data_IF_973661594615
#
_entry.id   IF_973661594615
#
_cell.length_a   1.000
_cell.length_b   1.000
_cell.length_c   1.000
_cell.angle_alpha   90.00
_cell.angle_beta   90.00
_cell.angle_gamma   90.00
#
_symmetry.space_group_name_H-M   'P 1'
#
loop_
_entity.id
_entity.type
_entity.pdbx_description
1 polymer ?
#
# COMPACT_ATOMS: atom_id res chain seq x y z
N UNK A 1 12.86 -8.65 20.09
CA UNK A 1 13.97 -7.23 19.43
C UNK A 1 13.56 -5.96 19.12
N UNK A 2 14.15 -5.20 18.95
CA UNK A 2 13.23 -3.75 18.21
C UNK A 2 14.21 -3.31 17.07
N UNK A 3 13.81 -2.94 16.18
CA UNK A 3 13.19 -1.80 15.16
C UNK A 3 13.30 -0.62 15.00
N UNK A 4 14.28 -0.02 14.65
CA UNK A 4 13.69 1.66 14.58
C UNK A 4 13.55 2.05 13.06
N UNK A 5 12.38 1.73 13.07
CA UNK A 5 11.95 2.41 11.47
C UNK A 5 11.46 4.17 11.24
N UNK A 6 12.17 4.37 10.30
CA UNK A 6 11.55 5.83 10.03
C UNK A 6 10.58 5.42 8.78
N UNK A 7 9.70 7.05 9.21
CA UNK A 7 8.99 6.81 8.41
C UNK A 7 8.34 8.18 7.77
N UNK A 8 8.30 8.91 6.23
CA UNK A 8 8.44 9.53 5.73
C UNK A 8 6.94 10.03 5.01
N UNK A 9 6.78 11.41 4.96
CA UNK A 9 5.62 11.79 3.69
C UNK A 9 6.16 11.47 2.28
N UNK A 10 5.32 12.42 2.01
CA UNK A 10 5.81 12.72 0.25
C UNK A 10 7.36 13.56 0.16
N UNK A 11 7.91 12.68 -0.74
CA UNK A 11 8.80 13.14 -1.18
C UNK A 11 9.12 14.26 -1.96
N UNK A 12 8.30 14.13 -3.36
CA UNK A 12 8.00 15.27 -4.43
C UNK A 12 9.61 15.81 -5.20
N UNK A 13 10.25 13.91 -5.10
CA UNK A 13 11.18 14.25 -6.11
C UNK A 13 12.55 14.73 -5.72
N UNK A 14 12.90 14.32 -4.50
CA UNK A 14 13.66 15.03 -3.61
C UNK A 14 14.69 13.65 -2.31
N UNK A 15 14.48 12.61 -3.27
CA UNK A 15 14.73 11.26 -2.27
C UNK A 15 16.25 11.21 -2.02
N UNK A 16 17.15 11.63 -2.71
CA UNK A 16 18.66 11.57 -1.80
C UNK A 16 18.31 13.09 -0.53
N UNK A 17 17.69 14.06 -0.43
CA UNK A 17 17.79 14.72 0.50
C UNK A 17 16.92 14.12 1.84
N UNK A 18 16.03 13.52 1.86
CA UNK A 18 15.34 12.57 2.78
C UNK A 18 16.13 11.37 3.74
N UNK A 19 16.79 10.90 2.36
CA UNK A 19 17.96 9.84 3.01
C UNK A 19 18.91 10.46 4.15
N UNK A 20 19.76 11.88 3.08
CA UNK A 20 20.54 12.87 4.17
C UNK A 20 19.98 12.90 5.28
N UNK A 21 18.66 13.76 5.27
CA UNK A 21 17.74 14.33 6.54
C UNK A 21 17.96 13.24 7.61
N UNK A 22 17.21 11.78 7.19
CA UNK A 22 17.40 10.58 7.99
C UNK A 22 18.60 10.59 8.46
N UNK A 23 19.91 9.95 7.90
CA UNK A 23 21.04 9.93 8.33
C UNK A 23 21.68 10.95 9.50
N UNK A 24 21.17 11.97 8.91
CA UNK A 24 21.97 13.30 9.57
C UNK A 24 21.09 13.04 10.82
N UNK A 25 20.01 12.53 10.98
CA UNK A 25 19.54 12.50 12.41
C UNK A 25 19.48 11.01 12.99
N UNK A 26 20.00 10.39 12.23
CA UNK A 26 20.29 8.71 13.01
C UNK A 26 21.86 9.07 13.79
N UNK A 27 22.90 10.41 13.30
CA UNK A 27 23.73 10.28 14.20
C UNK A 27 23.54 11.11 15.60
N UNK A 28 22.52 11.29 15.70
CA UNK A 28 21.51 11.72 16.90
C UNK A 28 21.06 10.72 17.96
N UNK A 29 20.40 9.44 16.89
CA UNK A 29 19.57 8.96 18.15
C UNK A 29 19.74 7.32 17.41
N UNK A 30 18.87 6.42 17.72
CA UNK A 30 19.29 5.01 17.12
C UNK A 30 18.90 4.67 15.60
N UNK A 31 20.36 3.77 15.09
CA UNK A 31 20.70 3.45 13.85
C UNK A 31 18.98 2.73 13.46
N UNK A 32 18.58 3.31 12.05
CA UNK A 32 17.63 3.51 11.76
C UNK A 32 17.65 1.61 10.60
N UNK A 33 16.48 1.12 11.15
CA UNK A 33 16.81 -0.25 10.42
C UNK A 33 16.49 -0.44 8.92
N UNK A 34 14.57 0.35 9.13
CA UNK A 34 13.52 0.13 7.77
C UNK A 34 13.37 1.91 7.34
N UNK A 35 13.47 2.21 6.38
CA UNK A 35 12.68 3.60 6.17
C UNK A 35 11.28 3.50 4.80
N UNK A 36 10.47 3.70 5.26
CA UNK A 36 8.97 4.02 4.91
C UNK A 36 8.52 5.00 4.48
N UNK A 37 8.26 5.10 3.20
CA UNK A 37 8.17 6.06 1.90
C UNK A 37 6.80 6.08 1.82
N UNK A 38 5.84 7.51 2.10
CA UNK A 38 4.29 6.97 2.18
C UNK A 38 3.95 7.94 0.87
N UNK A 39 4.76 7.84 -0.14
CA UNK A 39 3.87 8.04 -1.63
C UNK A 39 4.80 8.89 -1.93
N UNK A 40 4.37 9.75 -3.94
CA UNK A 40 4.80 10.68 -4.38
C UNK A 40 6.28 11.14 -4.14
N UNK A 41 7.00 9.53 -4.37
CA UNK A 41 8.67 9.54 -4.51
C UNK A 41 9.05 9.93 -5.44
N UNK A 42 8.18 9.88 -6.67
CA UNK A 42 8.45 10.52 -8.46
C UNK A 42 9.56 9.84 -8.86
N UNK A 43 9.62 8.35 -8.81
CA UNK A 43 11.09 8.07 -9.31
C UNK A 43 11.09 8.02 -11.29
N UNK A 44 11.26 9.22 -11.70
CA UNK A 44 11.65 9.69 -12.71
C UNK A 44 12.72 9.05 -13.34
N UNK A 45 12.85 8.33 -14.32
CA UNK A 45 14.12 7.36 -14.69
C UNK A 45 14.86 8.38 -15.87
N UNK A 46 13.38 9.23 -16.73
CA UNK A 46 14.10 10.18 -17.84
C UNK A 46 13.13 11.23 -18.33
N UNK A 47 13.25 12.41 -18.99
CA UNK A 47 12.52 13.35 -19.67
C UNK A 47 11.34 12.37 -20.21
N UNK A 48 11.44 11.18 -20.80
CA UNK A 48 10.17 10.62 -21.44
C UNK A 48 9.06 10.14 -20.45
N UNK A 49 9.71 10.07 -18.74
CA UNK A 49 8.35 9.53 -18.35
C UNK A 49 7.63 10.68 -18.00
N UNK A 50 8.07 11.98 -17.72
CA UNK A 50 7.14 13.03 -17.61
C UNK A 50 5.89 13.01 -18.53
N UNK A 51 5.51 12.37 -19.72
CA UNK A 51 4.21 11.99 -19.52
C UNK A 51 3.09 11.50 -18.73
N UNK A 52 3.68 10.41 -17.92
CA UNK A 52 3.19 9.33 -17.11
C UNK A 52 3.09 10.22 -15.35
N UNK A 53 3.46 11.16 -15.28
CA UNK A 53 3.44 12.03 -14.38
C UNK A 53 2.13 12.88 -13.97
N UNK A 54 1.54 13.21 -13.14
CA UNK A 54 -0.23 13.77 -12.67
C UNK A 54 0.73 14.99 -11.99
N UNK A 55 0.97 16.11 -12.25
CA UNK A 55 1.79 17.27 -11.93
C UNK A 55 1.59 18.72 -12.78
N UNK A 56 0.93 19.70 -12.14
CA UNK A 56 0.67 20.83 -12.85
C UNK A 56 2.04 21.45 -13.87
N UNK A 57 1.70 21.36 -15.11
CA UNK A 57 2.96 21.93 -15.94
C UNK A 57 3.99 23.03 -15.13
N UNK A 58 3.74 23.50 -14.57
CA UNK A 58 4.61 24.69 -13.77
C UNK A 58 5.60 24.42 -12.90
N UNK A 59 5.03 23.22 -12.31
CA UNK A 59 5.80 22.46 -11.78
C UNK A 59 7.39 21.54 -12.30
N UNK A 60 6.61 20.64 -13.29
CA UNK A 60 7.58 20.06 -14.81
C UNK A 60 8.33 20.74 -15.08
N UNK A 61 8.28 21.89 -15.54
CA UNK A 61 9.01 22.90 -16.57
C UNK A 61 9.34 24.29 -15.42
N UNK A 62 10.79 24.62 -15.84
CA UNK A 62 11.42 25.86 -15.40
C UNK A 62 11.99 26.10 -16.45
N UNK A 63 11.47 27.75 -17.10
CA UNK A 63 11.72 28.58 -17.66
C UNK A 63 11.99 27.14 -19.22
N UNK A 64 11.24 26.07 -19.75
CA UNK A 64 10.71 25.24 -20.93
C UNK A 64 11.83 24.68 -20.45
N UNK A 65 12.52 24.33 -19.62
CA UNK A 65 13.66 22.85 -19.08
C UNK A 65 12.64 22.04 -18.39
N UNK A 66 12.81 20.84 -18.37
CA UNK A 66 11.91 20.04 -17.84
C UNK A 66 12.87 19.79 -16.63
N UNK A 67 11.95 19.75 -15.67
CA UNK A 67 12.28 19.65 -14.21
C UNK A 67 12.32 17.84 -13.65
N UNK A 68 13.10 17.33 -14.43
CA UNK A 68 13.63 15.91 -13.71
C UNK A 68 13.92 16.02 -12.41
N UNK A 69 13.29 15.14 -11.38
CA UNK A 69 13.41 14.53 -10.15
C UNK A 69 15.08 14.39 -10.25
N UNK A 70 15.72 13.93 -8.80
CA UNK A 70 17.36 13.58 -8.41
C UNK A 70 17.04 12.00 -8.59
N UNK A 71 15.93 11.49 -8.90
CA UNK A 71 15.99 9.59 -8.89
C UNK A 71 17.11 9.40 -10.55
N UNK A 72 17.10 10.06 -11.46
CA UNK A 72 18.33 9.38 -12.52
C UNK A 72 19.52 9.79 -12.07
N UNK A 73 20.00 10.35 -11.27
CA UNK A 73 21.14 10.66 -10.74
C UNK A 73 21.60 9.51 -9.81
N UNK A 74 20.49 8.81 -8.73
CA UNK A 74 20.51 7.49 -8.75
C UNK A 74 21.20 6.07 -9.40
N UNK A 75 20.82 6.07 -10.65
CA UNK A 75 21.11 5.37 -11.58
C UNK A 75 22.23 5.92 -12.43
N UNK A 76 22.34 7.15 -12.65
CA UNK A 76 24.07 7.64 -13.30
C UNK A 76 25.18 6.93 -12.14
N UNK A 77 24.88 7.66 -10.89
CA UNK A 77 26.25 7.81 -10.08
C UNK A 77 26.52 6.45 -9.24
N UNK A 78 25.28 5.51 -9.66
CA UNK A 78 25.36 4.11 -8.90
C UNK A 78 25.46 4.15 -7.05
N UNK A 79 24.42 5.19 -6.92
CA UNK A 79 24.14 5.69 -5.46
C UNK A 79 23.44 4.59 -4.66
N UNK A 80 24.29 3.98 -3.80
CA UNK A 80 24.08 3.05 -2.50
C UNK A 80 23.25 3.68 -1.88
N UNK A 81 21.76 3.04 -2.15
CA UNK A 81 21.21 3.46 -0.75
C UNK A 81 21.34 2.71 0.64
N UNK A 82 21.23 3.76 1.65
CA UNK A 82 21.58 3.69 2.97
C UNK A 82 21.10 2.67 3.96
N UNK A 83 19.71 2.89 3.37
CA UNK A 83 18.87 1.99 4.50
C UNK A 83 17.49 1.78 3.37
N UNK A 84 17.38 -0.17 4.07
CA UNK A 84 16.08 -0.85 3.21
C UNK A 84 14.89 -0.02 3.31
N UNK A 85 14.49 0.63 2.26
CA UNK A 85 13.05 1.58 2.22
C UNK A 85 12.29 0.76 1.68
N UNK A 86 10.90 0.91 1.58
CA UNK A 86 9.51 0.34 1.10
C UNK A 86 8.96 1.83 0.89
N UNK A 87 8.24 1.88 -0.32
CA UNK A 87 7.39 2.57 -0.54
C UNK A 87 5.88 2.11 -0.99
N UNK A 88 5.03 3.29 -0.66
CA UNK A 88 4.09 2.97 -1.74
C UNK A 88 3.84 3.94 -3.02
N UNK A 89 3.16 3.92 -3.82
CA UNK A 89 2.38 5.03 -4.84
C UNK A 89 2.08 5.98 -4.26
N UNK A 90 1.89 7.28 -4.37
CA UNK A 90 1.11 8.04 -4.20
C UNK A 90 0.18 8.63 -5.84
N UNK A 91 -0.27 9.52 -5.43
CA UNK A 91 -1.10 10.28 -7.47
C UNK A 91 -0.28 11.25 -7.94
N UNK A 92 1.28 11.55 -7.47
CA UNK A 92 2.16 12.10 -8.15
C UNK A 92 3.47 11.09 -8.74
N UNK A 93 3.16 9.81 -9.38
CA UNK A 93 4.23 9.21 -9.50
C UNK A 93 4.48 8.41 -10.83
N UNK A 94 5.71 8.38 -11.47
CA UNK A 94 5.98 8.12 -12.75
C UNK A 94 5.28 6.15 -12.69
N UNK A 95 3.75 6.69 -13.35
CA UNK A 95 3.37 5.40 -13.79
C UNK A 95 3.68 4.54 -14.79
N UNK A 96 4.21 5.47 -15.63
CA UNK A 96 4.68 4.03 -16.94
C UNK A 96 5.59 2.80 -15.96
N UNK A 97 6.57 3.05 -14.41
CA UNK A 97 7.53 2.26 -13.57
C UNK A 97 6.76 1.66 -13.42
N UNK A 98 5.54 2.42 -11.77
CA UNK A 98 4.58 1.90 -11.49
C UNK A 98 3.79 0.76 -11.85
N UNK A 99 3.41 0.89 -12.77
CA UNK A 99 2.66 0.22 -13.84
C UNK A 99 3.21 -1.65 -14.31
N UNK A 100 4.53 -1.25 -14.04
CA UNK A 100 5.51 -2.43 -14.49
C UNK A 100 5.58 -3.64 -13.28
N UNK A 101 5.16 -3.12 -11.88
CA UNK A 101 5.07 -3.65 -10.67
C UNK A 101 4.08 -3.54 -10.19
N UNK A 102 3.05 -3.99 -10.81
CA UNK A 102 1.29 -4.03 -10.07
C UNK A 102 1.20 -4.78 -8.76
N UNK A 103 1.92 -6.20 -8.51
CA UNK A 103 2.32 -6.82 -7.54
C UNK A 103 3.55 -6.15 -6.48
N UNK A 104 4.42 -5.32 -6.86
CA UNK A 104 5.55 -4.68 -6.05
C UNK A 104 6.67 -5.22 -6.50
N UNK A 105 7.73 -4.87 -6.07
CA UNK A 105 8.89 -5.45 -6.78
C UNK A 105 9.85 -3.84 -6.36
N UNK A 106 11.12 -4.23 -6.60
CA UNK A 106 12.50 -3.43 -6.59
C UNK A 106 12.79 -2.56 -7.28
N UNK A 107 12.27 -1.66 -7.38
CA UNK A 107 12.53 0.02 -8.36
C UNK A 107 13.38 0.44 -8.39
N UNK A 108 14.84 0.08 -7.23
CA UNK A 108 16.09 0.41 -7.18
C UNK A 108 17.12 -0.49 -6.52
N UNK A 109 18.46 -0.73 -6.15
CA UNK A 109 18.57 -1.69 -5.00
C UNK A 109 18.38 -1.65 -3.80
N UNK A 110 17.59 -1.98 -2.82
CA UNK A 110 17.46 -1.57 -1.50
C UNK A 110 15.83 -0.40 -1.66
N UNK A 111 15.13 -0.56 -2.64
CA UNK A 111 13.91 0.46 -2.61
C UNK A 111 12.83 -0.06 -3.35
N UNK A 112 12.44 -0.94 -2.38
CA UNK A 112 10.78 -1.51 -2.79
C UNK A 112 9.69 -1.08 -2.79
N UNK A 113 9.57 -1.02 -3.76
CA UNK A 113 7.54 -0.84 -4.07
C UNK A 113 6.67 -1.86 -3.69
N UNK A 114 6.04 -1.55 -2.74
CA UNK A 114 5.11 -2.41 -2.25
C UNK A 114 3.89 -3.25 -2.96
N UNK A 115 3.58 -2.67 -4.30
CA UNK A 115 2.85 -2.46 -5.54
C UNK A 115 1.45 -1.99 -5.48
N UNK A 116 0.27 -2.49 -5.90
CA UNK A 116 -1.09 -2.00 -6.32
C UNK A 116 -1.52 -2.04 -4.40
N UNK A 117 -1.24 -2.98 -4.18
CA UNK A 117 -1.85 -3.63 -2.68
C UNK A 117 -0.45 -4.68 -2.39
N UNK A 118 -0.17 -5.37 -1.07
CA UNK A 118 0.50 -5.89 -0.63
C UNK A 118 0.34 -6.68 1.16
N UNK A 119 1.06 -8.13 1.24
CA UNK A 119 1.32 -7.80 2.49
C UNK A 119 2.41 -8.38 2.32
N UNK A 120 3.98 -8.09 3.43
CA UNK A 120 4.65 -8.51 3.22
C UNK A 120 5.18 -8.34 4.71
N UNK A 121 6.38 -8.81 4.61
CA UNK A 121 7.06 -9.15 6.08
C UNK A 121 8.62 -8.62 5.99
N UNK A 122 8.81 -8.06 7.02
CA UNK A 122 10.66 -7.25 6.99
C UNK A 122 11.02 -7.82 8.51
N UNK A 123 12.13 -8.82 8.82
CA UNK A 123 12.20 -8.97 10.47
C UNK A 123 11.52 -9.47 10.94
N UNK A 124 10.14 -10.08 10.98
CA UNK A 124 9.21 -10.41 11.58
C UNK A 124 8.18 -9.02 11.44
N UNK A 125 8.52 -8.18 11.05
CA UNK A 125 7.25 -6.72 11.06
C UNK A 125 6.51 -7.30 9.73
N UNK A 126 4.91 -7.35 10.36
CA UNK A 126 3.90 -7.60 9.45
C UNK A 126 3.55 -6.10 8.66
N UNK A 127 3.58 -5.55 7.51
CA UNK A 127 3.14 -4.38 6.74
C UNK A 127 2.77 -4.78 5.52
N UNK A 128 1.21 -4.15 5.66
CA UNK A 128 0.16 -4.12 4.54
C UNK A 128 0.13 -2.82 3.96
N UNK A 129 -0.15 -2.52 2.51
CA UNK A 129 0.11 -1.55 2.45
C UNK A 129 -0.68 -1.29 1.09
N UNK A 130 -0.98 -0.32 0.26
CA UNK A 130 -1.74 -0.18 -1.17
C UNK A 130 -1.59 1.33 -1.45
N UNK A 131 -1.47 1.07 -2.59
CA UNK A 131 -1.29 2.86 -3.42
C UNK A 131 -2.13 3.25 -4.49
N UNK A 132 -2.13 5.06 -4.32
CA UNK A 132 -3.10 5.79 -4.64
C UNK A 132 -3.71 6.80 -3.51
N UNK A 133 -5.03 7.06 -4.35
CA UNK A 133 -5.77 8.01 -3.55
C UNK A 133 -6.91 7.38 -4.43
N UNK A 134 -8.37 7.58 -3.86
CA UNK A 134 -9.55 7.19 -3.41
C UNK A 134 -9.91 8.89 -4.44
N UNK A 135 -11.11 7.89 -5.86
CA UNK A 135 -11.76 8.57 -6.40
C UNK A 135 -13.22 8.10 -6.84
N UNK A 136 -14.26 8.29 -6.15
CA UNK A 136 -15.14 7.57 -6.10
C UNK A 136 -15.54 7.24 -7.54
N UNK A 137 -15.50 8.31 -8.46
CA UNK A 137 -15.98 7.89 -9.72
C UNK A 137 -15.08 6.42 -10.74
N UNK A 138 -13.67 6.11 -10.00
CA UNK A 138 -13.03 4.78 -10.60
C UNK A 138 -13.05 3.60 -9.44
N UNK A 139 -14.08 4.16 -8.74
CA UNK A 139 -13.53 2.73 -7.75
C UNK A 139 -13.79 1.26 -7.80
N UNK A 140 -15.29 1.78 -8.92
CA UNK A 140 -15.42 0.29 -9.31
C UNK A 140 -15.26 -0.15 -10.72
N UNK A 141 -14.48 1.27 -11.34
CA UNK A 141 -14.14 1.00 -12.63
C UNK A 141 -12.95 -0.47 -12.88
N UNK A 142 -12.44 -0.92 -14.07
CA UNK A 142 -11.60 -1.49 -14.59
C UNK A 142 -9.73 -0.35 -14.44
N UNK A 143 -9.42 -1.38 -14.54
CA UNK A 143 -7.74 -0.24 -15.14
C UNK A 143 -7.72 -0.35 -16.05
N UNK A 144 -7.46 0.49 -16.72
CA UNK A 144 -7.22 0.74 -18.06
C UNK A 144 -5.58 0.12 -18.48
N UNK A 145 -5.14 -0.85 -19.45
CA UNK A 145 -4.67 -1.24 -20.08
C UNK A 145 -3.51 -0.69 -20.70
N UNK A 146 -1.91 -0.66 -20.08
CA UNK A 146 -1.14 -0.19 -20.21
C UNK A 146 -0.57 -0.30 -21.86
N UNK A 147 -0.21 0.34 -22.47
CA UNK A 147 0.18 -0.12 -23.80
C UNK A 147 1.88 -0.49 -23.42
N UNK A 148 2.48 -1.63 -24.03
CA UNK A 148 3.30 -1.99 -24.23
C UNK A 148 4.01 -0.85 -24.59
N UNK A 149 5.28 -0.55 -24.43
CA UNK A 149 6.12 0.21 -25.29
C UNK A 149 7.29 -1.39 -26.61
N UNK A 150 6.07 -1.20 -27.65
CA UNK A 150 6.45 -1.93 -28.16
C UNK A 150 8.32 -1.81 -28.85
N UNK A 151 9.32 -2.67 -28.54
CA UNK A 151 10.46 -2.44 -29.03
C UNK A 151 10.12 -2.44 -30.81
N UNK A 152 10.73 -1.43 -30.96
CA UNK A 152 11.38 -1.30 -32.80
C UNK A 152 9.84 -0.72 -33.13
N UNK A 153 9.71 1.09 -33.56
CA UNK A 153 10.05 1.66 -34.80
C UNK A 153 10.49 3.24 -34.56
N UNK A 154 11.91 3.16 -35.14
CA UNK A 154 12.69 4.26 -35.53
C UNK A 154 11.76 5.13 -36.14
N UNK A 155 10.57 4.95 -36.76
CA UNK A 155 9.73 5.00 -38.05
C UNK A 155 8.46 5.36 -37.72
N UNK A 156 7.60 6.11 -36.84
CA UNK A 156 6.53 6.85 -37.11
C UNK A 156 6.88 7.51 -35.92
N UNK A 157 6.21 9.02 -36.19
CA UNK A 157 6.05 9.90 -35.41
C UNK A 157 4.53 9.93 -34.31
N UNK A 158 3.76 9.01 -35.88
CA UNK A 158 2.14 8.86 -35.16
C UNK A 158 2.42 7.91 -34.08
N UNK A 159 2.86 7.26 -33.90
CA UNK A 159 2.50 6.07 -32.90
C UNK A 159 3.46 6.83 -31.32
N UNK A 160 4.30 7.61 -31.26
CA UNK A 160 4.57 8.20 -30.38
C UNK A 160 3.63 9.68 -29.81
N UNK A 161 2.92 10.05 -31.14
CA UNK A 161 2.21 10.81 -30.29
C UNK A 161 0.59 10.04 -29.80
N UNK A 162 -0.22 8.78 -30.44
CA UNK A 162 -1.18 8.11 -30.02
C UNK A 162 -0.70 7.50 -28.67
N UNK A 163 0.46 7.26 -28.20
CA UNK A 163 0.98 6.87 -26.48
C UNK A 163 0.79 7.96 -25.57
N UNK A 164 1.37 9.10 -25.97
CA UNK A 164 1.59 10.28 -25.57
C UNK A 164 -0.07 11.01 -25.20
N UNK A 165 -0.95 10.71 -26.43
CA UNK A 165 -2.64 10.60 -25.90
C UNK A 165 -3.47 9.96 -24.94
N UNK A 166 -2.63 8.73 -25.22
CA UNK A 166 -3.23 8.17 -24.29
C UNK A 166 -2.56 7.93 -22.43
N UNK A 167 -1.46 8.46 -22.54
CA UNK A 167 -1.22 8.87 -21.05
C UNK A 167 -1.55 9.87 -20.76
N UNK A 168 -1.95 11.03 -21.46
CA UNK A 168 -2.93 12.36 -21.27
C UNK A 168 -3.60 12.04 -20.75
N UNK A 169 -5.09 11.01 -21.53
CA UNK A 169 -6.29 10.85 -21.02
C UNK A 169 -6.19 9.75 -19.47
N UNK A 170 -5.08 9.23 -19.07
CA UNK A 170 -5.74 7.94 -18.79
C UNK A 170 -4.01 7.84 -17.25
N UNK A 171 -3.43 8.52 -17.22
CA UNK A 171 -2.64 8.65 -16.02
C UNK A 171 -2.92 8.74 -15.04
N UNK A 172 -4.13 9.78 -15.15
CA UNK A 172 -4.78 10.38 -13.50
C UNK A 172 -6.03 8.97 -13.03
N UNK A 173 -6.75 7.92 -13.68
CA UNK A 173 -6.90 6.53 -13.70
C UNK A 173 -6.22 5.92 -12.81
N UNK A 174 -4.70 5.88 -13.81
CA UNK A 174 -4.29 4.58 -12.96
C UNK A 174 -3.47 5.04 -11.08
N UNK A 175 -3.62 5.80 -10.60
CA UNK A 175 -3.35 6.60 -9.14
C UNK A 175 -4.72 5.91 -8.32
N UNK A 176 -5.77 6.30 -9.00
CA UNK A 176 -6.98 6.03 -8.36
C UNK A 176 -7.39 4.54 -7.81
N UNK A 177 -7.68 4.39 -6.82
CA UNK A 177 -7.93 2.38 -5.89
C UNK A 177 -8.84 2.06 -6.53
N UNK A 178 -8.84 1.06 -6.91
CA UNK A 178 -10.14 0.52 -6.81
C UNK A 178 -10.62 -0.82 -6.20
N UNK A 179 -11.83 -0.97 -5.88
CA UNK A 179 -12.85 -1.68 -4.52
C UNK A 179 -11.96 -2.98 -4.82
N UNK A 180 -11.90 -3.57 -6.06
CA UNK A 180 -10.73 -4.68 -5.72
C UNK A 180 -9.26 -4.99 -5.72
N UNK A 181 -8.95 -3.55 -5.86
CA UNK A 181 -7.60 -3.61 -5.10
C UNK A 181 -7.55 -3.79 -3.94
N UNK A 182 -8.51 -4.03 -2.85
CA UNK A 182 -8.75 -3.32 -1.53
C UNK A 182 -9.38 -5.26 -1.42
N UNK A 183 -9.66 -5.78 -1.58
CA UNK A 183 -10.55 -6.94 -1.76
C UNK A 183 -9.55 -8.26 -0.93
N UNK A 184 -8.56 -8.22 -1.39
CA UNK A 184 -7.87 -9.24 -0.80
C UNK A 184 -6.95 -8.80 0.66
N UNK A 185 -6.69 -7.19 0.96
CA UNK A 185 -6.63 -6.81 2.02
C UNK A 185 -7.18 -7.22 2.84
N UNK A 186 -8.80 -6.98 2.66
CA UNK A 186 -10.21 -6.98 3.51
C UNK A 186 -10.63 -8.59 4.04
N UNK A 187 -10.08 -9.41 2.93
CA UNK A 187 -10.36 -10.77 2.72
C UNK A 187 -8.94 -11.32 3.72
N UNK A 188 -7.97 -10.66 3.91
CA UNK A 188 -6.85 -11.11 4.60
C UNK A 188 -7.10 -10.73 6.54
N UNK A 189 -7.64 -9.75 6.42
CA UNK A 189 -8.22 -8.97 7.60
C UNK A 189 -9.29 -9.63 8.61
N UNK A 190 -10.37 -10.45 7.83
CA UNK A 190 -11.21 -11.22 7.91
C UNK A 190 -10.75 -12.92 8.32
N UNK A 191 -10.11 -13.15 7.27
CA UNK A 191 -9.54 -14.36 7.51
C UNK A 191 -8.48 -14.96 8.18
N UNK A 192 -7.94 -14.13 8.18
CA UNK A 192 -5.91 -14.10 9.25
C UNK A 192 -6.42 -14.19 10.63
N UNK A 193 -5.66 -14.86 11.45
CA UNK A 193 -5.31 -14.97 12.91
C UNK A 193 -4.35 -13.74 13.61
N UNK A 194 -2.94 -13.26 12.22
CA UNK A 194 -2.40 -13.02 12.08
C UNK A 194 -2.47 -11.67 12.30
N UNK A 195 -1.81 -10.34 13.25
CA UNK A 195 -1.88 -9.49 13.64
C UNK A 195 -1.16 -8.27 12.57
N UNK A 196 -1.52 -7.61 12.17
CA UNK A 196 -0.93 -6.49 11.40
C UNK A 196 -0.18 -5.44 12.40
N UNK A 197 1.20 -5.25 12.17
CA UNK A 197 2.10 -4.09 12.72
C UNK A 197 1.91 -2.60 11.97
N UNK A 198 1.51 -2.70 10.70
CA UNK A 198 1.59 -1.42 9.85
C UNK A 198 0.37 -1.89 8.41
N UNK A 199 -0.73 -0.65 8.51
CA UNK A 199 -1.18 -0.29 7.72
C UNK A 199 -1.17 1.11 6.57
N UNK A 200 -0.12 0.45 5.40
CA UNK A 200 0.24 2.08 4.66
C UNK A 200 -0.68 2.86 3.52
N UNK A 201 -1.19 3.36 3.61
CA UNK A 201 -1.95 4.37 2.10
C UNK A 201 -1.44 5.59 2.25
N UNK A 202 -1.51 6.69 0.89
CA UNK A 202 -0.95 7.69 0.75
C UNK A 202 -2.21 8.65 1.36
N UNK A 203 -3.61 8.51 0.74
CA UNK A 203 -4.67 9.15 1.43
C UNK A 203 -5.39 8.64 3.03
N UNK A 204 -5.79 9.28 3.55
CA UNK A 204 -6.26 8.31 4.69
C UNK A 204 -7.66 8.20 4.85
N UNK A 205 -7.98 7.27 5.56
CA UNK A 205 -9.28 6.81 5.96
C UNK A 205 -9.91 8.13 6.46
N UNK A 206 -11.30 8.22 6.23
CA UNK A 206 -11.99 9.29 6.39
C UNK A 206 -12.41 9.39 7.54
N UNK A 207 -12.71 8.10 8.44
CA UNK A 207 -13.11 8.43 9.85
C UNK A 207 -12.41 8.79 10.66
N UNK A 208 -11.17 8.30 10.79
CA UNK A 208 -9.56 9.07 11.77
C UNK A 208 -9.92 10.78 11.95
N UNK A 209 -10.61 11.36 11.13
CA UNK A 209 -10.83 12.67 11.72
C UNK A 209 -11.80 12.81 12.96
N UNK A 210 -12.33 11.77 12.90
CA UNK A 210 -13.40 11.90 14.29
C UNK A 210 -13.07 11.33 15.25
N UNK A 211 -11.42 11.18 15.55
CA UNK A 211 -10.79 10.23 16.58
C UNK A 211 -9.39 11.01 17.20
N UNK A 212 -9.28 12.49 16.54
CA UNK A 212 -8.24 13.29 17.14
C UNK A 212 -8.72 14.94 17.13
N UNK A 213 -7.86 15.97 17.42
CA UNK A 213 -8.03 17.19 17.64
C UNK A 213 -8.08 17.66 16.26
N UNK A 214 -8.98 18.02 16.06
CA UNK A 214 -9.63 18.32 14.92
C UNK A 214 -9.25 19.77 14.97
N UNK A 215 -9.49 20.89 16.23
CA UNK A 215 -9.16 22.07 15.92
C UNK A 215 -7.72 22.68 15.95
N UNK A 216 -7.09 21.66 16.01
CA UNK A 216 -5.14 21.59 15.72
C UNK A 216 -5.31 21.14 14.23
N UNK A 217 -5.70 20.34 13.64
CA UNK A 217 -6.07 20.06 12.14
C UNK A 217 -6.51 21.58 11.56
N UNK A 218 -7.83 21.87 11.84
CA UNK A 218 -8.12 23.15 11.23
C UNK A 218 -7.27 24.36 11.40
N UNK A 219 -6.65 24.44 12.71
CA UNK A 219 -5.70 25.56 12.90
C UNK A 219 -4.59 25.62 11.67
N UNK A 220 -4.16 24.72 11.63
CA UNK A 220 -2.99 24.24 10.24
C UNK A 220 -3.55 24.04 8.88
N UNK A 221 -4.66 23.91 8.90
CA UNK A 221 -5.54 23.82 7.44
C UNK A 221 -6.56 24.02 7.80
N UNK A 222 -7.21 25.53 7.77
CA UNK A 222 -7.76 26.09 7.67
C UNK A 222 -9.03 25.43 6.38
N UNK A 223 -8.36 25.12 5.04
CA UNK A 223 -9.51 25.15 4.22
C UNK A 223 -10.18 23.98 4.00
N UNK A 224 -9.86 22.50 5.13
CA UNK A 224 -10.11 21.41 5.14
C UNK A 224 -11.63 21.52 6.12
N UNK A 225 -11.78 22.92 6.72
CA UNK A 225 -13.02 22.97 7.59
C UNK A 225 -14.70 22.43 7.14
N UNK A 226 -14.61 22.81 5.70
CA UNK A 226 -15.93 21.58 4.87
C UNK A 226 -15.76 20.71 5.36
N UNK A 227 -15.09 19.76 4.39
CA UNK A 227 -14.52 18.31 4.42
C UNK A 227 -14.55 17.63 5.40
N UNK A 228 -14.31 18.06 6.73
CA UNK A 228 -14.04 17.57 7.78
C UNK A 228 -15.38 17.23 8.44
N UNK A 229 -16.31 18.73 8.72
CA UNK A 229 -17.41 18.90 8.82
C UNK A 229 -18.78 18.13 8.14
N UNK A 230 -18.38 17.59 7.06
CA UNK A 230 -19.12 16.66 5.88
C UNK A 230 -18.71 15.12 6.52
N UNK A 231 -17.60 14.72 6.94
CA UNK A 231 -16.79 13.92 6.87
C UNK A 231 -16.12 13.07 5.71
N UNK A 232 -15.71 14.06 4.72
CA UNK A 232 -15.54 13.98 3.46
C UNK A 232 -13.71 13.69 3.76
N UNK A 233 -13.37 14.45 4.31
CA UNK A 233 -11.56 14.95 4.17
C UNK A 233 -10.89 13.12 4.41
N UNK A 234 -10.42 12.95 3.26
CA UNK A 234 -9.99 11.27 3.29
C UNK A 234 -10.57 10.79 2.20
N UNK A 235 -10.42 9.48 2.58
CA UNK A 235 -11.30 8.32 1.56
C UNK A 235 -12.45 7.32 2.77
N UNK A 236 -13.26 7.63 2.44
CA UNK A 236 -14.50 6.44 2.95
C UNK A 236 -14.63 4.78 2.45
N UNK A 237 -13.75 4.90 1.47
CA UNK A 237 -13.28 3.11 0.73
C UNK A 237 -12.43 2.75 1.79
N UNK A 238 -11.72 2.91 2.90
CA UNK A 238 -10.68 2.86 3.76
C UNK A 238 -10.90 2.48 4.93
N UNK A 239 -12.38 3.24 5.57
CA UNK A 239 -12.97 3.08 6.55
C UNK A 239 -13.19 1.85 7.30
N UNK A 240 -13.92 0.89 6.15
CA UNK A 240 -14.03 -0.36 6.30
C UNK A 240 -12.90 -1.02 7.00
N UNK A 241 -11.64 -1.09 6.36
CA UNK A 241 -10.97 -1.60 6.11
C UNK A 241 -9.92 -1.30 7.43
N UNK A 242 -9.78 -0.13 7.87
CA UNK A 242 -9.25 0.01 9.29
C UNK A 242 -10.32 -0.44 10.37
N UNK A 243 -11.30 -0.53 10.23
CA UNK A 243 -12.31 -1.51 11.17
C UNK A 243 -11.85 -2.91 11.24
N UNK A 244 -11.67 -3.57 10.40
CA UNK A 244 -11.54 -4.88 10.22
C UNK A 244 -9.75 -5.40 10.54
N UNK A 245 -9.04 -4.46 9.84
CA UNK A 245 -7.64 -4.88 10.09
C UNK A 245 -6.86 -3.93 11.54
N UNK A 246 -7.21 -3.46 11.40
CA UNK A 246 -6.81 -3.41 13.07
C UNK A 246 -5.31 -3.04 13.23
N UNK A 247 -4.53 -3.00 12.63
CA UNK A 247 -2.78 -2.47 12.64
C UNK A 247 -2.46 -1.71 14.16
N UNK A 248 -1.79 -1.72 14.70
CA UNK A 248 -1.06 -1.24 15.60
C UNK A 248 -0.52 0.58 14.88
N UNK A 249 -0.48 0.79 13.64
CA UNK A 249 -0.09 1.56 13.13
C UNK A 249 -1.16 1.65 11.87
N UNK A 250 -1.12 2.72 11.81
CA UNK A 250 -1.39 3.08 10.27
C UNK A 250 -0.87 4.20 9.83
N UNK A 251 -0.49 4.10 8.73
CA UNK A 251 0.59 5.33 8.00
C UNK A 251 -0.25 6.51 6.95
N UNK A 252 0.09 7.36 6.83
CA UNK A 252 -0.81 8.01 5.73
C UNK A 252 0.25 9.51 5.85
N UNK A 253 -0.24 9.88 4.13
CA UNK A 253 0.39 11.43 3.90
C UNK A 253 -0.36 12.76 2.94
N UNK A 254 -0.33 12.83 2.22
CA UNK A 254 -1.12 12.90 0.64
C UNK A 254 -1.50 14.66 1.16
N UNK A 255 -2.25 14.89 2.16
CA UNK A 255 -2.52 16.04 2.83
C UNK A 255 -1.71 17.02 3.60
N UNK A 256 -0.04 16.79 3.25
CA UNK A 256 0.57 17.98 3.35
C UNK A 256 0.43 18.22 4.59
N UNK A 257 0.46 17.53 5.74
CA UNK A 257 -0.21 18.26 7.58
C UNK A 257 0.34 16.61 8.18
N UNK A 258 1.43 17.32 9.10
CA UNK A 258 1.57 16.03 10.25
C UNK A 258 0.43 16.22 11.06
N UNK A 259 0.00 15.18 11.49
CA UNK A 259 -1.66 15.32 12.13
C UNK A 259 -1.64 13.66 12.82
N UNK A 260 -2.30 13.36 14.04
CA UNK A 260 -2.37 11.75 14.49
C UNK A 260 -3.20 11.82 15.46
N UNK A 261 -3.71 10.64 15.45
CA UNK A 261 -4.65 10.19 16.47
C UNK A 261 -5.00 8.63 16.76
N UNK A 262 -5.48 8.45 18.09
CA UNK A 262 -5.95 7.03 18.19
C UNK A 262 -7.08 7.23 18.07
N UNK A 263 -7.46 5.83 16.95
CA UNK A 263 -8.69 5.24 16.81
C UNK A 263 -9.12 4.02 17.94
N UNK A 264 -9.70 3.95 19.05
CA UNK A 264 -10.25 2.92 19.70
C UNK A 264 -11.67 1.96 19.24
N UNK A 265 -11.38 0.98 19.32
CA UNK A 265 -12.54 -0.31 18.83
C UNK A 265 -13.08 -0.74 19.87
N UNK A 266 -13.96 -0.57 20.24
CA UNK A 266 -15.20 -1.10 21.20
C UNK A 266 -14.40 -2.56 21.28
N UNK A 267 -14.06 -3.55 22.64
CA UNK A 267 -14.65 -4.53 22.70
C UNK A 267 -16.14 -5.24 22.21
N UNK A 268 -15.71 -6.50 21.56
CA UNK A 268 -17.61 -6.70 21.23
C UNK A 268 -17.62 -7.76 22.66
N UNK A 269 -17.92 -7.32 23.62
CA UNK A 269 -18.41 -8.08 24.87
C UNK A 269 -19.37 -9.03 23.79
N UNK A 270 -19.09 -10.43 23.56
CA UNK A 270 -20.11 -11.34 23.10
C UNK A 270 -21.14 -11.53 24.78
N UNK A 271 -22.03 -10.76 24.20
CA UNK A 271 -23.23 -11.09 25.35
C UNK A 271 -23.26 -12.83 25.17
N UNK A 272 -22.84 -13.08 26.36
CA UNK A 272 -23.32 -14.42 26.68
C UNK A 272 -24.76 -14.64 27.34
N UNK A 273 -25.30 -15.43 26.33
CA UNK A 273 -26.77 -15.49 26.12
C UNK A 273 -27.20 -15.82 27.62
N UNK A 274 -27.82 -15.35 28.58
CA UNK A 274 -28.15 -15.87 29.72
C UNK A 274 -28.90 -17.04 30.05
N UNK A 275 -29.33 -17.61 28.51
CA UNK A 275 -30.32 -18.69 28.89
C UNK A 275 -29.74 -20.24 28.19
N UNK A 276 -28.29 -20.22 27.91
CA UNK A 276 -27.87 -20.93 28.14
C UNK A 276 -26.64 -21.55 29.22
N UNK A 277 -27.56 -22.88 29.87
CA UNK A 277 -27.07 -23.75 30.97
C UNK A 277 -25.71 -24.55 30.46
N UNK A 278 -25.20 -23.90 31.48
CA UNK A 278 -23.57 -24.79 31.35
C UNK A 278 -22.93 -25.60 31.97
N UNK A 279 -23.24 -26.70 30.92
CA UNK A 279 -22.91 -28.17 31.46
C UNK A 279 -21.60 -28.35 31.39
N UNK A 280 -20.58 -27.99 31.50
CA UNK A 280 -19.38 -28.10 31.39
C UNK A 280 -18.21 -27.04 31.68
N UNK A 281 -17.72 -26.99 33.04
CA UNK A 281 -16.86 -26.10 33.93
C UNK A 281 -15.60 -26.35 33.12
N UNK A 282 -15.30 -25.85 31.86
CA UNK A 282 -14.19 -26.25 31.89
C UNK A 282 -13.61 -24.43 31.48
N UNK A 283 -12.51 -24.39 32.21
CA UNK A 283 -12.10 -22.83 32.75
C UNK A 283 -11.44 -22.30 31.68
N UNK A 284 -12.29 -21.84 30.50
CA UNK A 284 -11.91 -20.67 29.42
C UNK A 284 -10.64 -19.85 29.68
N UNK A 285 -9.85 -19.83 29.21
CA UNK A 285 -8.85 -19.21 29.25
C UNK A 285 -9.55 -18.13 28.35
N UNK A 286 -9.29 -16.41 28.87
CA UNK A 286 -9.49 -15.55 28.11
C UNK A 286 -8.25 -15.72 27.19
N UNK A 287 -8.74 -15.98 26.20
CA UNK A 287 -7.70 -15.66 24.77
C UNK A 287 -8.53 -14.56 24.18
N UNK A 288 -7.55 -13.72 24.83
CA UNK A 288 -7.27 -11.92 24.19
C UNK A 288 -7.43 -11.80 22.92
N UNK A 289 -8.21 -11.45 22.44
CA UNK A 289 -8.39 -11.01 21.01
C UNK A 289 -6.57 -10.62 20.60
N UNK A 290 -6.02 -11.40 19.45
CA UNK A 290 -4.64 -11.26 19.28
C UNK A 290 -4.60 -9.76 18.50
N UNK A 291 -5.98 -8.87 18.42
CA UNK A 291 -5.64 -7.66 17.71
C UNK A 291 -6.15 -6.67 18.48
N UNK A 292 -4.60 -5.72 18.07
CA UNK A 292 -5.35 -4.50 18.98
C UNK A 292 -6.22 -3.62 19.38
N UNK A 293 -6.75 -3.40 20.10
CA UNK A 293 -7.79 -2.38 20.50
C UNK A 293 -7.29 -1.29 19.78
N UNK A 294 -6.44 -0.83 19.96
CA UNK A 294 -6.16 0.91 19.50
C UNK A 294 -5.10 0.96 18.33
N UNK A 295 -5.70 1.81 17.12
CA UNK A 295 -5.37 2.13 16.27
C UNK A 295 -4.29 3.08 16.31
N UNK A 296 -2.69 3.51 15.84
CA UNK A 296 -2.24 4.37 16.26
C UNK A 296 -2.22 5.45 14.77
N UNK A 297 -3.72 5.90 14.20
CA UNK A 297 -2.69 6.99 12.80
C UNK A 297 -1.64 8.01 13.13
N UNK A 298 -1.26 7.94 12.14
CA UNK A 298 -0.16 8.91 11.95
C UNK A 298 -0.21 9.58 10.45
N UNK A 299 -0.81 10.87 9.83
CA UNK A 299 -0.19 11.35 8.99
C UNK A 299 1.36 12.19 8.46
N UNK A 300 1.90 12.19 8.24
CA UNK A 300 3.23 12.91 7.67
C UNK A 300 3.08 14.37 6.36
N UNK A 301 3.53 15.13 6.22
CA UNK A 301 3.68 16.57 5.67
C UNK A 301 4.85 15.70 4.53
N UNK A 302 4.70 16.29 3.61
CA UNK A 302 5.84 16.70 2.43
C UNK A 302 7.00 16.87 3.01
N UNK A 303 7.72 16.99 2.46
CA UNK A 303 9.30 17.12 2.80
C UNK A 303 9.37 18.73 2.42
N UNK A 304 9.97 19.57 3.63
CA UNK A 304 9.96 20.76 3.68
C UNK A 304 11.62 21.05 4.05
N UNK A 305 12.27 21.73 3.44
CA UNK A 305 13.72 22.11 4.08
C UNK A 305 13.20 22.91 5.77
N UNK A 306 12.56 24.44 5.35
CA UNK A 306 12.16 24.98 6.35
C UNK A 306 11.19 24.36 7.38
N UNK A 307 11.00 22.92 7.51
CA UNK A 307 10.28 22.15 8.70
C UNK A 307 10.33 20.89 8.35
N UNK A 308 11.59 20.54 7.92
CA UNK A 308 11.61 19.13 8.19
C UNK A 308 11.22 18.20 9.17
N UNK A 309 10.73 18.51 10.34
CA UNK A 309 10.57 17.65 11.59
C UNK A 309 9.27 17.51 10.96
N UNK A 310 7.89 17.99 10.79
CA UNK A 310 6.96 17.64 9.59
C UNK A 310 6.50 16.47 8.87
N UNK A 311 8.36 16.15 8.19
CA UNK A 311 7.81 14.90 7.14
C UNK A 311 8.36 13.90 7.39
N UNK A 312 8.97 13.86 8.82
CA UNK A 312 8.77 12.23 9.18
C UNK A 312 9.12 11.98 10.44
N UNK A 313 9.13 10.53 10.82
CA UNK A 313 8.74 10.48 12.00
C UNK A 313 9.46 9.19 12.20
N UNK A 314 9.77 8.41 13.75
CA UNK A 314 10.52 7.04 14.06
C UNK A 314 9.50 6.34 15.40
N UNK A 315 9.37 5.20 14.45
CA UNK A 315 8.46 4.13 15.43
C UNK A 315 9.43 2.99 15.74
N UNK A 316 9.56 2.56 17.12
CA UNK A 316 10.45 1.37 18.02
C UNK A 316 9.40 0.37 18.02
N UNK A 317 9.57 -0.54 16.56
CA UNK A 317 9.00 -1.87 16.56
C UNK A 317 9.49 -2.66 17.56
N UNK A 318 8.50 -3.80 18.19
CA UNK A 318 8.76 -4.77 18.87
C UNK A 318 8.47 -5.97 17.80
N UNK A 319 9.89 -6.86 17.59
CA UNK A 319 9.51 -7.98 16.89
C UNK A 319 10.34 -9.07 17.06
N UNK A 320 9.27 -10.23 16.71
CA UNK A 320 9.92 -11.79 17.34
C UNK A 320 10.91 -12.16 16.86
N UNK A 321 11.44 -12.22 15.35
CA UNK A 321 12.68 -12.76 14.73
C UNK A 321 13.36 -11.44 14.19
N UNK A 322 14.57 -12.13 13.91
CA UNK A 322 16.12 -11.56 13.11
C UNK A 322 16.17 -12.83 11.81
N UNK A 323 15.69 -13.21 11.34
CA UNK A 323 16.64 -14.10 10.61
C UNK A 323 17.04 -13.72 9.38
N UNK A 324 16.24 -12.62 8.45
CA UNK A 324 16.66 -11.98 7.17
C UNK A 324 16.56 -10.65 7.25
N UNK A 325 17.40 -10.09 6.43
CA UNK A 325 17.20 -8.53 6.24
C UNK A 325 16.30 -8.40 4.89
N UNK A 326 15.47 -9.74 4.45
CA UNK A 326 14.99 -9.54 3.13
C UNK A 326 13.24 -9.26 3.14
N UNK A 327 13.07 -8.43 2.38
CA UNK A 327 11.40 -8.48 2.24
C UNK A 327 11.10 -9.69 1.83
N UNK A 328 9.67 -10.45 2.37
CA UNK A 328 9.37 -11.64 1.76
C UNK A 328 7.68 -11.30 1.77
N UNK A 329 7.03 -11.80 0.89
CA UNK A 329 6.03 -12.27 0.71
C UNK A 329 4.62 -12.57 1.52
N UNK A 330 3.75 -11.83 2.33
CA UNK A 330 3.27 -12.88 3.52
C UNK A 330 2.30 -13.86 2.70
N UNK A 331 3.02 -15.32 3.33
CA UNK A 331 2.07 -16.62 2.53
C UNK A 331 0.52 -16.34 2.74
N UNK A 332 -0.16 -15.81 3.61
CA UNK A 332 -1.66 -15.99 3.70
C UNK A 332 -2.43 -14.84 2.86
N UNK A 333 -1.34 -13.77 2.71
CA UNK A 333 -1.92 -12.91 1.14
C UNK A 333 -1.99 -13.42 0.28
N UNK A 334 -0.73 -14.30 -0.35
CA UNK A 334 -0.52 -14.86 -1.25
C UNK A 334 -1.76 -15.71 -1.72
N UNK A 335 -2.14 -16.73 -1.02
CA UNK A 335 -2.94 -17.85 -1.10
C UNK A 335 -4.37 -16.91 -1.31
N UNK A 336 -4.88 -15.70 -0.40
CA UNK A 336 -5.87 -15.12 -0.87
C UNK A 336 -5.72 -14.45 -2.33
N UNK A 337 -4.93 -13.61 -1.99
CA UNK A 337 -4.59 -13.07 -3.67
C UNK A 337 -5.07 -14.41 -4.85
N UNK A 338 -4.60 -15.49 -4.99
CA UNK A 338 -4.64 -16.62 -5.64
C UNK A 338 -5.92 -16.72 -5.64
N UNK A 339 -7.00 -16.49 -5.02
CA UNK A 339 -8.29 -17.36 -4.44
C UNK A 339 -8.93 -15.91 -5.18
N UNK A 340 -8.40 -14.62 -5.16
CA UNK A 340 -9.58 -13.49 -5.56
C UNK A 340 -9.70 -13.64 -6.96
N UNK A 341 -8.24 -13.76 -7.64
CA UNK A 341 -7.15 -13.93 -9.33
C UNK A 341 -8.11 -15.07 -9.73
N UNK A 342 -8.52 -15.87 -9.52
CA UNK A 342 -9.54 -17.44 -9.83
C UNK A 342 -10.97 -17.34 -10.10
N UNK A 343 -11.22 -16.10 -8.69
CA UNK A 343 -13.15 -15.59 -8.80
C UNK A 343 -13.17 -14.20 -9.53
N UNK A 344 -12.33 -13.64 -10.03
CA UNK A 344 -12.01 -12.48 -9.82
C UNK A 344 -13.53 -12.35 -10.68
N UNK A 345 -14.14 -13.15 -11.66
CA UNK A 345 -15.30 -12.00 -12.02
C UNK A 345 -16.56 -12.49 -11.74
N UNK A 346 -16.68 -13.23 -10.80
CA UNK A 346 -17.88 -13.65 -9.38
C UNK A 346 -17.60 -13.07 -8.46
N UNK A 347 -16.70 -12.06 -8.26
CA UNK A 347 -16.27 -11.29 -7.21
C UNK A 347 -17.34 -10.24 -7.57
N UNK A 348 -16.37 -9.50 -8.70
CA UNK A 348 -16.66 -8.68 -9.82
C UNK A 348 -18.49 -8.27 -9.83
N UNK A 349 -18.63 -9.64 -10.36
CA UNK A 349 -20.54 -9.21 -10.20
C UNK A 349 -21.52 -9.22 -8.98
N UNK A 350 -20.84 -9.22 -7.67
CA UNK A 350 -21.23 -9.19 -6.35
C UNK A 350 -21.19 -7.76 -5.61
N UNK A 351 -20.13 -7.04 -6.31
CA UNK A 351 -20.00 -5.82 -6.03
C UNK A 351 -21.01 -4.88 -7.03
N UNK A 352 -21.72 -4.12 -6.43
CA UNK A 352 -22.64 -3.13 -6.26
C UNK A 352 -22.44 -1.50 -6.41
N UNK A 353 -22.31 -0.90 -7.30
CA UNK A 353 -22.19 0.38 -6.68
C UNK A 353 -22.98 1.01 -5.82
N UNK A 354 -24.14 0.71 -6.02
CA UNK A 354 -25.62 1.00 -5.14
C UNK A 354 -25.65 0.91 -4.00
N UNK A 355 -24.90 -0.24 -3.16
CA UNK A 355 -24.51 -0.50 -1.91
C UNK A 355 -23.34 0.18 -1.28
N UNK A 356 -23.46 0.25 0.35
CA UNK A 356 -22.33 0.49 0.57
C UNK A 356 -20.74 -0.41 0.41
N UNK A 357 -19.63 0.77 1.36
CA UNK A 357 -18.72 -0.37 0.91
C UNK A 357 -18.24 -1.38 1.77
N UNK A 358 -19.07 -1.25 3.30
CA UNK A 358 -19.44 -2.63 4.20
C UNK A 358 -20.02 -3.47 3.43
N UNK A 359 -21.16 -3.42 2.93
CA UNK A 359 -21.74 -4.24 2.13
C UNK A 359 -21.20 -5.23 1.40
N UNK A 360 -20.69 -4.31 0.09
CA UNK A 360 -19.62 -4.72 -0.60
C UNK A 360 -18.67 -5.47 -0.23
N UNK A 361 -18.31 -5.68 0.99
CA UNK A 361 -16.89 -6.26 1.38
C UNK A 361 -18.23 -7.36 2.36
N UNK A 362 -18.91 -7.20 2.50
CA UNK A 362 -19.82 -8.29 3.14
C UNK A 362 -20.06 -9.23 2.41
N UNK A 363 -20.42 -9.17 0.83
CA UNK A 363 -20.82 -9.87 0.25
C UNK A 363 -19.76 -10.39 -0.26
N UNK A 364 -18.48 -10.06 -0.39
CA UNK A 364 -17.34 -10.78 -0.81
C UNK A 364 -16.81 -11.88 0.24
N UNK A 365 -17.34 -11.09 1.45
CA UNK A 365 -16.72 -12.22 2.45
C UNK A 365 -17.38 -13.55 2.87
N UNK A 366 -18.95 -13.43 2.28
CA UNK A 366 -19.79 -14.80 2.52
C UNK A 366 -19.75 -14.98 0.62
N UNK A 367 -18.69 -14.74 -0.13
CA UNK A 367 -18.44 -15.93 -1.28
C UNK A 367 -17.36 -16.57 -1.01
N UNK A 368 -16.40 -15.74 -0.03
CA UNK A 368 -15.47 -16.37 0.35
C UNK A 368 -15.33 -17.63 1.15
N UNK A 369 -16.21 -16.97 2.24
CA UNK A 369 -17.11 -18.23 2.96
C UNK A 369 -17.65 -19.42 2.80
N UNK A 370 -18.16 -19.21 1.75
CA UNK A 370 -18.51 -20.28 1.00
C UNK A 370 -17.69 -21.23 -0.23
N UNK A 371 -17.03 -20.73 -0.92
CA UNK A 371 -16.23 -20.96 -2.05
C UNK A 371 -14.29 -21.03 -1.30
N UNK A 372 -14.14 -20.63 -0.26
CA UNK A 372 -12.29 -20.35 0.11
C UNK A 372 -12.57 -21.94 1.23
N UNK A 373 -11.57 -22.29 0.79
CA UNK A 373 -10.85 -23.44 2.10
C UNK A 373 -10.02 -22.78 2.88
N UNK A 374 -10.59 -22.72 4.23
CA UNK A 374 -9.66 -21.58 5.19
C UNK A 374 -8.66 -22.67 5.22
N UNK A 375 -8.72 -23.85 5.32
CA UNK A 375 -7.09 -24.76 5.51
C UNK A 375 -6.40 -24.26 4.41
N UNK A 376 -6.77 -24.08 3.37
CA UNK A 376 -5.69 -23.24 2.17
C UNK A 376 -4.89 -22.31 2.71
N UNK A 377 -5.45 -21.45 3.67
CA UNK A 377 -4.41 -20.32 4.27
C UNK A 377 -3.18 -20.65 4.77
N UNK A 378 -3.50 -21.52 5.29
CA UNK A 378 -2.41 -21.93 6.50
C UNK A 378 -1.63 -22.92 5.91
N UNK A 379 -1.64 -22.94 4.51
CA UNK A 379 -0.34 -24.17 4.07
C UNK A 379 0.55 -23.48 3.65
N UNK A 380 1.38 -23.16 4.75
CA UNK A 380 2.96 -23.11 4.10
C UNK A 380 2.90 -23.81 2.72
N UNK A 381 3.15 -23.93 1.87
CA UNK A 381 3.41 -24.28 -0.06
C UNK A 381 4.99 -24.61 0.49
N UNK A 382 5.39 -25.53 -0.10
CA UNK A 382 7.32 -25.57 -0.55
C UNK A 382 7.22 -24.28 -1.30
N UNK A 383 6.73 -23.27 -1.37
CA UNK A 383 7.38 -22.24 -1.74
C UNK A 383 8.36 -21.49 -1.22
N UNK A 384 8.85 -20.92 -2.15
CA UNK A 384 10.16 -19.64 -1.89
C UNK A 384 8.94 -18.20 -1.46
N UNK A 385 8.78 -17.74 -0.74
CA UNK A 385 7.98 -16.52 -0.38
C UNK A 385 9.44 -15.47 -0.46
N UNK A 386 10.50 -15.49 -0.43
CA UNK A 386 11.49 -14.19 -0.94
C UNK A 386 10.68 -13.46 -1.74
N UNK A 387 11.17 -12.24 -1.76
CA UNK A 387 11.11 -11.35 -2.70
C UNK A 387 12.58 -11.19 -3.47
N UNK A 388 12.04 -11.46 -4.84
CA UNK A 388 13.59 -11.64 -6.11
C UNK A 388 13.88 -10.19 -6.08
N UNK A 389 15.61 -10.21 -5.78
CA UNK A 389 16.22 -9.31 -5.39
C UNK A 389 16.23 -7.68 -6.75
N UNK A 390 16.33 -7.10 -7.00
CA UNK A 390 16.45 -5.82 -8.18
C UNK A 390 16.95 -6.36 -9.54
N UNK A 391 15.84 -6.40 -10.42
CA UNK A 391 16.22 -6.34 -11.92
C UNK A 391 16.03 -5.48 -12.89
N UNK A 392 17.02 -5.14 -13.34
CA UNK A 392 16.71 -3.41 -14.43
C UNK A 392 15.54 -4.12 -15.30
N UNK A 393 15.29 -4.34 -15.70
CA UNK A 393 13.70 -5.26 -16.51
C UNK A 393 12.60 -5.60 -15.18
N UNK A 394 12.24 -4.56 -14.80
CA UNK A 394 11.28 -4.54 -13.95
C UNK A 394 10.19 -5.67 -14.09
N UNK A 395 9.80 -5.80 -15.66
CA UNK A 395 8.80 -6.74 -15.70
C UNK A 395 9.09 -7.94 -15.85
N UNK A 396 10.01 -8.72 -15.64
CA UNK A 396 10.84 -9.80 -15.20
C UNK A 396 10.44 -10.10 -13.45
N UNK A 397 10.32 -8.88 -12.78
CA UNK A 397 9.76 -9.06 -11.27
C UNK A 397 8.09 -9.53 -11.30
N UNK A 398 7.29 -8.96 -12.32
CA UNK A 398 6.00 -9.33 -12.04
C UNK A 398 5.79 -10.24 -12.86
N UNK A 399 6.29 -10.89 -13.81
CA UNK A 399 6.11 -12.06 -15.07
C UNK A 399 6.64 -13.21 -13.57
N UNK A 400 7.92 -13.14 -12.64
CA UNK A 400 8.30 -14.13 -11.78
C UNK A 400 6.83 -14.37 -11.09
N UNK A 401 6.61 -13.28 -10.33
CA UNK A 401 5.46 -13.07 -9.27
C UNK A 401 4.32 -14.02 -9.77
N UNK A 402 4.07 -13.46 -10.82
CA UNK A 402 2.57 -13.72 -11.47
C UNK A 402 2.79 -15.96 -12.06
N UNK A 403 3.88 -15.97 -12.51
CA UNK A 403 4.55 -17.94 -12.47
C UNK A 403 4.75 -18.58 -11.42
N UNK A 404 4.81 -17.70 -10.29
CA UNK A 404 5.69 -18.33 -9.08
C UNK A 404 4.03 -18.64 -7.88
N UNK A 405 3.27 -17.16 -8.15
CA UNK A 405 2.19 -17.48 -7.32
C UNK A 405 0.85 -17.57 -7.92
N UNK A 406 0.63 -16.89 -8.59
CA UNK A 406 -1.16 -16.58 -9.78
C UNK A 406 -1.03 -17.69 -10.86
N UNK A 407 -0.04 -18.63 -11.19
CA UNK A 407 -0.53 -19.81 -11.84
C UNK A 407 -0.75 -20.98 -11.32
N UNK A 408 -1.56 -21.74 -10.93
CA UNK A 408 -2.03 -23.19 -10.75
C UNK A 408 -1.43 -23.77 -11.76
N UNK A 409 -0.50 -24.42 -11.83
CA UNK A 409 -0.60 -25.52 -12.70
C UNK A 409 -1.84 -26.95 -12.50
N UNK A 410 -2.47 -26.15 -13.22
CA UNK A 410 -4.03 -27.64 -13.81
C UNK A 410 -3.03 -28.26 -14.73
N UNK A 411 -1.87 -28.83 -14.19
CA UNK A 411 -1.54 -30.41 -14.88
C UNK A 411 -1.47 -31.46 -13.66
N UNK A 412 -1.91 -32.11 -13.18
CA UNK A 412 -1.90 -33.61 -12.30
C UNK A 412 -3.24 -34.01 -11.76
N UNK A 413 -4.12 -34.07 -12.70
CA UNK A 413 -5.43 -34.79 -12.34
C UNK A 413 -6.22 -35.41 -13.17
N UNK A 414 -5.52 -35.00 -14.51
CA UNK A 414 -6.62 -35.56 -15.72
C UNK A 414 -5.72 -36.95 -16.68
N UNK A 415 -5.05 -37.76 -15.78
CA UNK A 415 -4.63 -39.34 -16.34
C UNK A 415 -4.69 -40.46 -15.24
N UNK A 416 -5.67 -40.59 -15.22
CA UNK A 416 -6.21 -41.92 -14.62
C UNK A 416 -7.64 -42.07 -14.73
N UNK A 417 -8.13 -42.44 -15.78
CA UNK A 417 -9.21 -43.55 -16.39
C UNK A 417 -8.40 -43.98 -17.97
#
# INVERSE_FOLDING_TARGET
>A
MKLNVAVHGCVHGDLKKVYDLILSKSHTQKKVDLLIILGDVQTLRSAQDLVSISIPPKYLYNNNVSRITDFPKFVKDHYKIPIPTIIIGGNHENMKQFAELPHGGYIYPDLYYLGLKSVVTFKGLRIAGFSGITNLYDVYKQLPVVPRSSETSKTSNTLGNQQNQWWNKNKKTLYHVRFMDLVPLYLYAVCSDLPLDMVLSHDWPAVVTQHGNIEDLLKRKPYFRKEVLNGELGSPLYDPLLRVMKPKHWLSSHLHVKWGCEVVFPFVDVEKNKDEIDLFDDEEENLGSNFPSVTKFLALDKYLPSRPGQSFDYLEMDVCDDTTNLFEYDPVFVNILRFVNTHKNEIQRLVNPGCSFEENFANVRGFFDAHGEKSMLNKKNDLDYNIVGYEEDLSKQTTEFVSRFLYTNITSEASGV
#
